data_IF_801379074929
#
_entry.id   IF_801379074929
#
_cell.length_a   1.000
_cell.length_b   1.000
_cell.length_c   1.000
_cell.angle_alpha   90.00
_cell.angle_beta   90.00
_cell.angle_gamma   90.00
#
_symmetry.space_group_name_H-M   'P 1'
#
loop_
_entity.id
_entity.type
_entity.pdbx_description
1 polymer ?
#
# COMPACT_ATOMS: atom_id res chain seq x y z
N UNK A 1 -1.91 -10.35 30.72
CA UNK A 1 -0.83 -11.12 29.07
C UNK A 1 -0.18 -10.19 28.93
N UNK A 2 1.32 -11.14 29.69
CA UNK A 2 2.27 -10.17 29.27
C UNK A 2 2.80 -10.36 27.81
N UNK A 3 3.79 -9.33 27.47
CA UNK A 3 4.36 -9.73 26.33
C UNK A 3 5.75 -9.95 26.35
N UNK A 4 5.80 -11.34 25.74
CA UNK A 4 7.24 -11.74 25.92
C UNK A 4 8.67 -10.92 25.58
N UNK A 5 9.30 -11.01 26.17
CA UNK A 5 10.79 -10.07 26.03
C UNK A 5 11.44 -10.22 24.93
N UNK A 6 10.79 -11.14 23.98
CA UNK A 6 11.01 -10.99 22.41
C UNK A 6 10.04 -10.76 21.81
N UNK A 7 9.64 -9.49 21.80
CA UNK A 7 9.06 -8.78 20.87
C UNK A 7 9.46 -7.87 20.38
N UNK A 8 9.65 -8.54 18.52
CA UNK A 8 10.28 -7.79 17.99
C UNK A 8 10.09 -6.10 17.35
N UNK A 9 8.49 -6.18 18.06
CA UNK A 9 8.22 -4.71 17.78
C UNK A 9 8.50 -3.42 18.88
N UNK A 10 9.63 -2.92 18.96
CA UNK A 10 10.71 -2.10 19.01
C UNK A 10 9.47 -1.14 18.68
N UNK A 11 8.53 0.04 19.39
CA UNK A 11 8.13 0.80 18.78
C UNK A 11 9.12 1.73 17.79
N UNK A 12 8.57 2.61 16.56
CA UNK A 12 9.52 2.77 15.96
C UNK A 12 9.59 3.89 15.90
N UNK A 13 10.93 4.10 16.20
CA UNK A 13 11.90 5.22 16.29
C UNK A 13 11.39 6.59 15.58
N UNK A 14 10.14 6.71 15.96
CA UNK A 14 9.65 8.34 15.43
C UNK A 14 10.00 9.37 16.52
N UNK A 15 10.55 10.25 15.89
CA UNK A 15 10.79 11.83 16.21
C UNK A 15 9.60 11.97 17.30
N UNK A 16 9.49 13.13 18.12
CA UNK A 16 8.27 13.44 18.88
C UNK A 16 7.40 14.33 17.81
N UNK A 17 7.84 15.05 17.15
CA UNK A 17 7.30 15.53 15.81
C UNK A 17 7.06 15.07 14.80
N UNK A 18 7.22 13.43 14.73
CA UNK A 18 6.75 12.83 13.61
C UNK A 18 5.87 12.03 14.37
N UNK A 19 5.46 12.09 15.91
CA UNK A 19 4.76 11.03 16.52
C UNK A 19 3.58 11.93 16.17
N UNK A 20 3.51 12.93 16.45
CA UNK A 20 2.63 14.39 16.63
C UNK A 20 2.23 14.71 15.35
N UNK A 21 2.53 14.69 14.44
CA UNK A 21 2.10 14.62 12.91
C UNK A 21 1.40 13.38 12.60
N UNK A 22 1.51 12.60 12.82
CA UNK A 22 0.97 10.88 12.41
C UNK A 22 -0.19 10.66 12.74
N UNK A 23 -1.31 10.95 12.30
CA UNK A 23 -2.34 10.21 12.58
C UNK A 23 -2.62 8.93 12.03
N UNK A 24 -3.49 8.26 13.09
CA UNK A 24 -4.23 6.97 12.79
C UNK A 24 -5.82 6.86 13.18
N UNK A 25 -6.29 6.23 11.69
CA UNK A 25 -7.75 5.98 11.79
C UNK A 25 -7.97 4.37 11.22
N UNK A 26 -8.34 3.71 12.88
CA UNK A 26 -8.83 2.26 13.17
C UNK A 26 -10.13 2.11 12.08
N UNK A 27 -10.01 1.30 11.77
CA UNK A 27 -11.31 0.43 11.10
C UNK A 27 -11.62 -1.01 11.98
N UNK A 28 -12.54 -0.39 13.06
CA UNK A 28 -13.68 -1.81 13.63
C UNK A 28 -13.85 -2.83 12.86
N UNK A 29 -13.39 -3.81 12.46
CA UNK A 29 -14.71 -4.78 11.64
C UNK A 29 -15.36 -5.46 13.48
N UNK A 30 -16.59 -6.46 12.78
CA UNK A 30 -16.89 -7.31 13.43
C UNK A 30 -16.21 -8.41 14.25
N UNK A 31 -16.15 -8.70 15.30
CA UNK A 31 -15.06 -9.89 16.14
C UNK A 31 -15.44 -11.22 15.36
N UNK A 32 -16.52 -11.88 14.27
CA UNK A 32 -16.31 -12.74 13.59
C UNK A 32 -15.86 -12.70 12.35
N UNK A 33 -15.48 -11.73 11.99
CA UNK A 33 -14.66 -11.51 10.74
C UNK A 33 -13.28 -12.07 10.75
N UNK A 34 -13.34 -13.00 9.51
CA UNK A 34 -11.95 -13.38 9.41
C UNK A 34 -10.56 -13.04 8.87
N UNK A 35 -9.66 -12.72 9.90
CA UNK A 35 -8.55 -11.29 8.55
C UNK A 35 -7.45 -12.75 8.73
N UNK A 36 -7.54 -13.58 8.93
CA UNK A 36 -6.03 -14.37 8.89
C UNK A 36 -4.87 -14.52 8.04
N UNK A 37 -6.34 -15.17 6.47
CA UNK A 37 -5.54 -15.54 5.27
C UNK A 37 -6.53 -14.62 4.40
N UNK A 38 -5.86 -13.59 3.76
CA UNK A 38 -6.07 -13.29 2.87
C UNK A 38 -6.43 -13.85 1.77
N UNK A 39 -8.31 -14.21 1.89
CA UNK A 39 -8.41 -14.92 0.58
C UNK A 39 -10.00 -14.56 0.56
N UNK A 40 -10.83 -15.33 -0.45
CA UNK A 40 -12.29 -14.82 -0.63
C UNK A 40 -12.93 -14.79 0.84
N UNK A 41 -12.53 -15.92 1.79
CA UNK A 41 -14.04 -16.15 2.78
C UNK A 41 -13.00 -14.82 4.19
N UNK A 42 -12.47 -14.23 3.45
CA UNK A 42 -11.85 -12.76 4.26
C UNK A 42 -12.29 -11.40 4.48
N UNK A 43 -12.64 -10.90 5.80
CA UNK A 43 -12.85 -9.82 5.49
C UNK A 43 -12.55 -8.98 5.00
N UNK A 44 -11.42 -8.61 3.71
CA UNK A 44 -11.10 -7.48 3.10
C UNK A 44 -12.30 -6.59 2.13
N UNK A 45 -13.53 -7.13 1.63
CA UNK A 45 -14.69 -6.54 1.60
C UNK A 45 -15.01 -6.00 2.85
N UNK A 46 -15.47 -6.34 3.73
CA UNK A 46 -15.90 -5.69 5.06
C UNK A 46 -15.20 -4.53 5.68
N UNK A 47 -13.59 -4.65 5.18
CA UNK A 47 -12.63 -3.57 6.13
C UNK A 47 -12.95 -2.48 4.39
N UNK A 48 -12.85 -3.23 3.19
CA UNK A 48 -12.83 -1.82 2.34
C UNK A 48 -14.11 -1.04 2.63
N UNK A 49 -15.46 -1.88 2.73
CA UNK A 49 -16.54 -0.95 3.15
C UNK A 49 -16.52 -0.04 4.74
N UNK A 50 -16.25 -0.46 5.48
CA UNK A 50 -16.17 -0.17 7.01
C UNK A 50 -15.08 0.93 6.80
N UNK A 51 -14.01 1.09 5.88
CA UNK A 51 -12.93 2.53 5.70
C UNK A 51 -13.72 3.36 4.87
N UNK A 52 -14.48 3.30 3.75
CA UNK A 52 -15.65 3.78 2.85
C UNK A 52 -16.05 4.44 4.27
N UNK A 53 -16.87 3.96 4.86
CA UNK A 53 -18.33 4.32 5.46
C UNK A 53 -17.60 5.54 6.81
N UNK A 54 -16.51 5.27 7.48
CA UNK A 54 -15.98 5.51 8.38
C UNK A 54 -15.03 6.55 8.32
N UNK A 55 -14.08 6.66 7.29
CA UNK A 55 -13.04 7.49 6.69
C UNK A 55 -13.28 8.37 5.90
N UNK A 56 -14.32 7.87 4.57
CA UNK A 56 -14.29 8.78 3.33
C UNK A 56 -14.47 10.02 3.10
N UNK A 57 -15.75 10.81 4.54
CA UNK A 57 -15.41 12.08 4.30
C UNK A 57 -14.14 12.50 5.23
N UNK A 58 -13.69 12.07 5.81
CA UNK A 58 -12.21 12.50 6.40
C UNK A 58 -11.30 12.73 5.53
N UNK A 59 -10.77 11.62 4.42
CA UNK A 59 -10.39 11.51 3.47
C UNK A 59 -10.32 12.88 2.59
N UNK A 60 -11.91 13.10 2.38
CA UNK A 60 -12.36 13.96 1.46
C UNK A 60 -11.64 15.39 1.48
N UNK A 61 -12.12 15.88 3.20
CA UNK A 61 -11.53 16.90 3.75
C UNK A 61 -10.20 17.40 3.91
N UNK A 62 -9.64 15.57 4.29
CA UNK A 62 -7.86 16.10 4.52
C UNK A 62 -7.35 16.18 2.91
N UNK A 63 -7.81 15.93 1.86
CA UNK A 63 -7.55 15.92 0.33
C UNK A 63 -6.08 15.51 0.22
N UNK A 64 -5.22 14.21 0.28
CA UNK A 64 -4.49 13.94 0.38
C UNK A 64 -3.63 14.13 -1.27
N UNK A 65 -2.47 14.44 -0.55
CA UNK A 65 -1.79 14.77 -2.24
C UNK A 65 -0.94 13.57 -2.76
N UNK A 66 -0.97 12.46 -1.86
CA UNK A 66 -0.53 10.96 -2.16
C UNK A 66 -0.85 10.02 -1.26
N UNK A 67 -1.02 9.29 -1.99
CA UNK A 67 -1.77 7.55 -1.17
C UNK A 67 -0.83 6.39 -1.01
N UNK A 68 -0.50 6.04 -0.07
CA UNK A 68 0.47 4.72 0.09
C UNK A 68 -0.94 3.51 -0.16
N UNK A 69 -1.17 2.50 -1.02
CA UNK A 69 -2.07 1.43 -0.63
C UNK A 69 -1.51 0.24 -0.78
N UNK A 70 -1.48 -0.40 0.36
CA UNK A 70 -0.36 -1.33 1.15
C UNK A 70 -1.74 -2.77 0.10
N UNK A 71 -0.75 -3.74 -0.74
CA UNK A 71 -1.39 -4.64 -0.93
C UNK A 71 -2.68 -4.18 -1.82
N UNK A 72 -3.09 -5.25 -2.28
CA UNK A 72 -3.99 -5.58 -2.96
C UNK A 72 -5.73 -4.99 -2.38
N UNK A 73 -5.73 -5.07 -1.44
CA UNK A 73 -6.61 -5.16 0.06
C UNK A 73 -6.51 -3.59 0.37
N UNK A 74 -5.23 -2.55 0.53
CA UNK A 74 -5.48 -1.33 0.84
C UNK A 74 -5.85 -0.36 -0.30
N UNK A 75 -5.45 -0.92 -1.73
CA UNK A 75 -6.17 -0.41 -2.99
C UNK A 75 -7.60 -1.12 -2.91
N UNK A 76 -8.19 -1.80 -2.63
CA UNK A 76 -9.53 -2.12 -2.48
C UNK A 76 -10.18 -1.00 -1.72
N UNK A 77 -9.66 -0.78 -0.65
CA UNK A 77 -10.26 0.65 0.41
C UNK A 77 -10.54 1.98 0.27
N UNK A 78 -9.41 2.10 -0.66
CA UNK A 78 -9.07 3.13 -1.43
C UNK A 78 -10.18 3.53 -2.11
N UNK A 79 -10.33 2.48 -3.47
CA UNK A 79 -11.56 2.49 -4.36
C UNK A 79 -13.01 2.95 -3.78
N UNK A 80 -13.41 1.73 -2.64
CA UNK A 80 -14.60 2.14 -2.23
C UNK A 80 -14.58 3.70 -1.57
N UNK A 81 -13.42 4.57 -0.48
CA UNK A 81 -13.37 5.38 0.23
C UNK A 81 -13.74 6.75 -1.70
N UNK A 82 -13.22 6.81 -2.25
CA UNK A 82 -13.63 7.11 -3.75
C UNK A 82 -14.71 7.34 -4.48
N UNK A 83 -15.18 5.79 -4.38
CA UNK A 83 -16.18 5.49 -4.67
C UNK A 83 -17.75 6.49 -4.37
N UNK A 84 -17.63 6.56 -3.04
CA UNK A 84 -18.49 7.24 -1.74
C UNK A 84 -18.88 8.86 -2.52
N UNK A 85 -17.29 9.32 -2.83
CA UNK A 85 -17.12 10.88 -2.21
C UNK A 85 -17.42 11.57 -3.52
N UNK A 86 -18.85 12.20 -3.43
CA UNK A 86 -19.43 13.59 -4.24
C UNK A 86 -17.94 14.38 -4.60
N UNK A 87 -16.90 14.64 -3.85
CA UNK A 87 -15.87 16.05 -3.91
C UNK A 87 -14.73 15.37 -5.12
N UNK A 88 -15.12 13.93 -5.10
CA UNK A 88 -13.73 13.70 -6.16
C UNK A 88 -14.04 13.69 -7.59
N UNK A 89 -15.64 14.36 -7.94
CA UNK A 89 -16.21 14.19 -9.39
C UNK A 89 -16.10 16.03 -9.43
N UNK A 90 -15.94 16.72 -8.70
CA UNK A 90 -15.76 18.18 -8.90
C UNK A 90 -14.39 18.58 -9.07
N UNK A 91 -13.21 18.21 -9.57
CA UNK A 91 -11.81 18.42 -9.44
C UNK A 91 -11.30 18.32 -11.15
N UNK A 92 -11.15 19.56 -11.40
CA UNK A 92 -10.15 20.06 -12.76
C UNK A 92 -9.16 21.15 -12.19
N UNK A 93 -9.28 21.35 -10.80
CA UNK A 93 -8.78 22.70 -9.70
C UNK A 93 -7.20 21.69 -9.18
N UNK A 94 -7.64 20.92 -8.44
CA UNK A 94 -6.10 20.24 -7.76
C UNK A 94 -6.12 19.15 -7.99
N UNK A 95 -5.12 18.21 -8.60
CA UNK A 95 -5.31 17.20 -9.48
C UNK A 95 -6.01 15.65 -8.44
N UNK A 96 -6.01 14.39 -9.14
CA UNK A 96 -6.86 13.20 -8.01
C UNK A 96 -5.07 12.83 -7.38
N UNK A 97 -5.11 12.40 -6.02
CA UNK A 97 -4.01 12.00 -5.26
C UNK A 97 -3.43 10.99 -6.57
N UNK A 98 -2.19 11.13 -6.35
CA UNK A 98 -1.18 10.40 -6.75
C UNK A 98 -0.99 8.89 -5.97
N UNK A 99 -1.97 7.34 -6.56
CA UNK A 99 -1.78 6.51 -5.71
C UNK A 99 -0.74 5.48 -5.83
N UNK A 100 0.16 4.93 -4.93
CA UNK A 100 0.88 4.01 -5.13
C UNK A 100 1.07 3.23 -4.55
N UNK A 101 0.93 2.15 -5.66
CA UNK A 101 0.39 0.43 -4.88
C UNK A 101 1.69 0.06 -4.81
N UNK A 102 1.61 -0.44 -3.04
CA UNK A 102 3.06 -0.68 -2.52
C UNK A 102 2.51 -2.35 -1.84
N UNK A 103 3.20 -3.43 -2.54
CA UNK A 103 3.28 -4.55 -2.75
C UNK A 103 3.91 -5.04 -1.85
N UNK A 104 4.07 -5.47 -0.48
CA UNK A 104 4.58 -6.22 -0.08
C UNK A 104 4.79 -7.82 -0.59
N UNK A 105 3.49 -8.82 -0.77
CA UNK A 105 3.72 -9.55 -1.42
C UNK A 105 2.74 -9.92 -2.71
N UNK A 106 3.35 -10.60 -4.01
CA UNK A 106 2.11 -10.89 -4.61
C UNK A 106 1.25 -12.26 -4.48
N UNK A 107 0.12 -12.17 -4.17
CA UNK A 107 -0.71 -13.25 -3.97
C UNK A 107 -0.78 -13.97 -4.87
N UNK A 108 -0.73 -13.82 -6.09
CA UNK A 108 -0.79 -14.71 -7.24
C UNK A 108 0.50 -15.16 -7.63
N UNK A 109 1.24 -15.17 -6.63
CA UNK A 109 2.70 -15.30 -7.22
C UNK A 109 2.84 -16.74 -6.25
N UNK A 110 3.16 -17.93 -6.95
CA UNK A 110 3.46 -18.91 -6.62
C UNK A 110 2.32 -19.89 -5.53
N UNK A 111 1.05 -19.72 -6.17
CA UNK A 111 -0.06 -19.94 -6.33
C UNK A 111 -0.72 -21.25 -7.32
N UNK A 112 -0.45 -22.39 -6.81
CA UNK A 112 -1.33 -23.56 -7.87
C UNK A 112 -2.98 -23.17 -7.86
N UNK A 113 -3.83 -22.64 -6.99
CA UNK A 113 -5.15 -22.70 -6.71
C UNK A 113 -5.32 -21.00 -6.49
N UNK A 114 -6.57 -20.58 -7.07
CA UNK A 114 -7.72 -19.61 -7.14
C UNK A 114 -6.46 -18.49 -7.95
N UNK A 115 -5.39 -18.82 -8.27
CA UNK A 115 -4.85 -18.07 -9.10
C UNK A 115 -5.30 -16.93 -9.99
N UNK A 116 -6.95 -16.80 -10.79
CA UNK A 116 -7.16 -15.82 -11.41
C UNK A 116 -7.62 -15.51 -10.47
N UNK A 117 -8.67 -15.18 -9.50
CA UNK A 117 -8.90 -14.64 -8.20
C UNK A 117 -7.71 -13.50 -7.93
N UNK A 118 -6.59 -13.83 -7.67
CA UNK A 118 -5.43 -13.53 -6.86
C UNK A 118 -5.43 -12.28 -8.24
N UNK A 119 -5.41 -12.64 -9.34
CA UNK A 119 -4.85 -11.73 -10.19
C UNK A 119 -5.53 -11.07 -11.05
N UNK A 120 -7.03 -10.72 -10.66
CA UNK A 120 -8.19 -9.75 -11.04
C UNK A 120 -8.19 -8.85 -9.78
N UNK A 121 -7.51 -9.35 -8.46
CA UNK A 121 -7.24 -7.96 -7.48
C UNK A 121 -6.17 -7.59 -7.92
N UNK A 122 -5.42 -7.83 -7.70
CA UNK A 122 -3.93 -7.48 -8.62
C UNK A 122 -4.38 -6.43 -9.76
N UNK A 123 -4.59 -7.03 -10.54
CA UNK A 123 -5.23 -6.30 -11.80
C UNK A 123 -5.66 -4.82 -11.71
N UNK A 124 -7.07 -5.08 -11.03
CA UNK A 124 -7.81 -3.82 -10.25
C UNK A 124 -7.10 -2.82 -9.34
N UNK A 125 -5.96 -3.63 -8.31
CA UNK A 125 -5.08 -2.58 -7.75
C UNK A 125 -3.99 -1.57 -8.67
N UNK A 126 -3.59 -2.46 -9.25
CA UNK A 126 -2.36 -2.09 -10.77
C UNK A 126 -3.23 -0.81 -11.69
N UNK A 127 -4.62 -1.21 -12.26
CA UNK A 127 -5.27 -0.13 -13.03
C UNK A 127 -5.69 1.19 -12.59
N UNK A 128 -5.83 0.91 -11.17
CA UNK A 128 -6.06 2.11 -10.22
C UNK A 128 -4.73 3.07 -9.47
N UNK A 129 -3.99 2.70 -9.98
CA UNK A 129 -2.51 3.46 -9.38
C UNK A 129 -1.53 4.06 -10.03
N UNK A 130 -0.86 5.43 -9.75
CA UNK A 130 -0.15 5.74 -10.40
C UNK A 130 1.30 5.49 -10.40
N UNK A 131 1.43 4.91 -9.18
CA UNK A 131 2.83 4.22 -9.30
C UNK A 131 2.92 2.51 -8.92
N UNK A 132 3.69 1.70 -8.62
CA UNK A 132 3.78 0.56 -8.50
C UNK A 132 5.45 0.24 -7.73
N UNK A 133 5.38 -0.18 -6.54
CA UNK A 133 6.15 -0.56 -5.71
C UNK A 133 6.15 -2.03 -5.23
N UNK A 134 7.03 -3.01 -5.70
CA UNK A 134 7.22 -4.25 -4.90
C UNK A 134 8.46 -4.58 -4.02
N UNK A 135 9.04 -5.58 -3.55
CA UNK A 135 10.06 -5.98 -2.82
C UNK A 135 11.27 -6.78 -3.40
N UNK A 136 10.87 -7.36 -4.47
CA UNK A 136 11.52 -8.62 -4.90
C UNK A 136 11.57 -8.31 -6.65
N UNK A 137 12.53 -8.85 -7.43
CA UNK A 137 12.49 -9.45 -8.75
C UNK A 137 11.19 -10.01 -9.18
N UNK A 138 11.23 -11.53 -8.21
CA UNK A 138 9.90 -12.45 -8.70
C UNK A 138 8.79 -11.46 -8.66
N UNK A 139 8.40 -10.59 -7.73
CA UNK A 139 7.29 -9.87 -7.20
C UNK A 139 6.85 -9.09 -8.45
N UNK A 140 7.82 -8.27 -9.01
CA UNK A 140 8.06 -7.45 -10.47
C UNK A 140 7.44 -7.88 -11.63
N UNK A 141 8.41 -9.46 -11.88
CA UNK A 141 7.93 -10.07 -12.59
C UNK A 141 6.47 -10.38 -12.68
N UNK A 142 6.04 -11.12 -12.02
CA UNK A 142 4.14 -11.38 -11.46
C UNK A 142 3.61 -9.87 -12.16
N UNK A 143 3.78 -8.95 -11.31
CA UNK A 143 3.24 -7.74 -11.11
C UNK A 143 3.17 -7.20 -12.84
N UNK A 144 3.96 -7.07 -13.51
CA UNK A 144 4.97 -6.39 -15.06
C UNK A 144 3.77 -7.59 -15.94
N UNK A 145 3.22 -9.00 -15.58
CA UNK A 145 2.45 -9.67 -16.51
C UNK A 145 1.14 -9.65 -16.41
N UNK A 146 0.29 -8.58 -15.18
CA UNK A 146 -0.64 -8.28 -14.96
C UNK A 146 -0.91 -6.65 -15.53
N UNK A 147 0.21 -5.97 -16.15
CA UNK A 147 -0.24 -4.54 -16.06
C UNK A 147 -0.80 -5.10 -17.03
N UNK A 148 -2.05 -3.84 -17.24
CA UNK A 148 -3.14 -3.52 -18.19
C UNK A 148 -2.37 -2.90 -19.70
N UNK A 149 -3.06 -3.31 -20.71
CA UNK A 149 -1.77 -2.80 -21.93
C UNK A 149 -1.37 -1.80 -21.96
N UNK A 150 -2.51 -0.82 -21.66
CA UNK A 150 -2.11 0.97 -21.58
C UNK A 150 -1.42 1.33 -20.96
N UNK A 151 -0.57 0.34 -19.85
CA UNK A 151 0.51 0.59 -18.69
C UNK A 151 1.65 -0.16 -18.85
N UNK A 152 1.68 -1.20 -20.17
CA UNK A 152 2.60 -1.45 -20.31
C UNK A 152 3.96 -1.30 -21.18
N UNK A 153 3.63 0.26 -21.44
CA UNK A 153 4.62 1.31 -21.99
C UNK A 153 5.57 2.43 -20.67
N UNK A 154 4.53 2.98 -19.75
CA UNK A 154 4.65 3.61 -18.80
C UNK A 154 4.23 3.52 -17.05
N UNK A 155 4.14 2.39 -16.90
CA UNK A 155 4.40 2.16 -15.47
C UNK A 155 5.08 0.79 -14.52
N UNK A 156 6.24 2.22 -14.71
CA UNK A 156 7.20 1.01 -14.35
C UNK A 156 6.94 0.11 -12.60
N UNK A 157 6.83 -0.65 -12.39
CA UNK A 157 6.63 -1.40 -11.08
C UNK A 157 8.46 -1.39 -10.92
N UNK A 158 8.29 -0.39 -9.91
CA UNK A 158 10.10 0.07 -8.77
C UNK A 158 10.05 -1.18 -7.98
N UNK A 159 11.24 -1.58 -7.74
CA UNK A 159 12.01 -2.36 -6.56
C UNK A 159 12.29 -1.18 -5.65
N UNK A 160 11.77 -1.74 -4.61
CA UNK A 160 12.23 -1.19 -3.65
C UNK A 160 12.30 -2.48 -2.60
N UNK A 161 13.96 -2.63 -2.95
CA UNK A 161 14.27 -4.06 -1.73
C UNK A 161 14.30 -3.34 -0.28
N UNK A 162 13.55 -4.64 0.51
CA UNK A 162 13.45 -4.20 2.04
C UNK A 162 14.52 -3.64 2.69
N UNK A 163 14.87 -2.80 3.29
CA UNK A 163 15.92 -2.61 4.02
C UNK A 163 16.10 -3.92 5.13
N UNK A 164 17.77 -3.61 4.87
CA UNK A 164 17.71 -4.62 6.09
C UNK A 164 17.95 -4.17 7.32
N UNK A 165 18.18 -4.27 8.29
CA UNK A 165 17.66 -3.90 9.49
C UNK A 165 19.30 -3.44 9.93
N UNK A 166 20.01 -3.82 9.27
CA UNK A 166 21.91 -3.25 9.29
C UNK A 166 21.62 -1.89 7.86
N UNK A 167 21.28 -2.14 6.95
CA UNK A 167 20.75 -0.67 6.03
C UNK A 167 20.30 0.32 6.96
N UNK A 168 19.26 0.13 7.80
CA UNK A 168 18.74 1.17 8.50
C UNK A 168 19.63 1.95 9.81
N UNK A 169 19.94 0.83 10.42
CA UNK A 169 20.99 1.28 11.13
C UNK A 169 22.26 2.00 10.59
N UNK A 170 22.89 1.79 9.55
CA UNK A 170 23.78 2.63 8.45
C UNK A 170 23.44 3.86 7.97
N UNK A 171 22.00 3.71 7.10
CA UNK A 171 21.30 5.24 7.17
C UNK A 171 20.44 5.92 8.28
N UNK A 172 20.83 5.43 9.75
CA UNK A 172 20.71 6.09 10.37
C UNK A 172 21.92 7.05 10.94
N UNK A 173 22.79 6.39 10.62
CA UNK A 173 24.10 7.18 10.91
C UNK A 173 24.53 8.13 9.79
N UNK A 174 24.41 7.79 8.37
CA UNK A 174 24.65 8.83 7.52
C UNK A 174 23.75 10.27 7.96
N UNK A 175 25.10 11.57 7.68
CA UNK A 175 24.92 12.19 7.74
C UNK A 175 23.80 12.82 6.43
N UNK A 176 22.77 13.46 6.82
CA UNK A 176 22.00 14.15 5.66
C UNK A 176 22.55 14.62 4.18
N UNK A 177 23.55 15.26 4.32
CA UNK A 177 25.05 15.38 3.17
C UNK A 177 25.37 14.65 2.17
N UNK A 178 25.25 13.04 3.24
CA UNK A 178 25.57 12.05 2.40
C UNK A 178 24.32 10.72 2.00
N UNK A 179 23.45 11.43 2.25
CA UNK A 179 22.25 10.75 1.87
C UNK A 179 22.34 10.96 -0.18
N UNK A 180 22.86 10.20 -0.47
CA UNK A 180 23.09 9.86 -2.26
C UNK A 180 21.58 9.74 -2.83
N UNK A 181 21.47 10.96 -3.74
CA UNK A 181 20.37 10.73 -4.47
C UNK A 181 20.19 9.89 -5.68
N UNK A 182 21.30 8.51 -5.36
CA UNK A 182 21.36 8.00 -6.88
C UNK A 182 20.55 6.55 -6.91
N UNK A 183 19.02 6.88 -6.70
CA UNK A 183 18.48 6.40 -6.73
C UNK A 183 17.75 5.97 -8.15
N UNK A 184 18.61 6.07 -9.02
CA UNK A 184 18.13 5.26 -9.90
C UNK A 184 19.62 4.52 -10.53
N UNK A 185 19.38 3.43 -10.90
CA UNK A 185 20.34 2.35 -11.99
C UNK A 185 19.92 3.13 -13.27
N UNK A 186 21.05 3.60 -14.02
CA UNK A 186 20.93 3.66 -15.66
C UNK A 186 21.01 2.16 -16.17
N UNK A 187 19.83 2.38 -16.78
CA UNK A 187 19.56 1.02 -17.75
C UNK A 187 18.49 0.36 -17.57
#
# INVERSE_FOLDING_TARGET
PGLSDDNPLVHPELTQEQSEALEVWPVDLDPSSRWKVLDRTSAWEDFARAAARDHGKRVELWRPDAVLAVDWHGAAAWREMMAGGAAFSDRHRRGRPRVCYFNFRVYSSGLTRDLSWYEDREREALAGSSDVVCLCGGDREALVRLLPPERAGGAEVRLLHPALRGDMRDLARTPPSELRSDLHPAA
#
